data_IF_757273949627
#
_entry.id   IF_757273949627
#
_cell.length_a   1.000
_cell.length_b   1.000
_cell.length_c   1.000
_cell.angle_alpha   90.00
_cell.angle_beta   90.00
_cell.angle_gamma   90.00
#
_symmetry.space_group_name_H-M   'P 1'
#
loop_
_entity.id
_entity.type
_entity.pdbx_description
1 polymer ?
#
# COMPACT_ATOMS: atom_id res chain seq x y z
N UNK A 1 -16.71 -3.62 -12.15
CA UNK A 1 -16.35 -5.34 -11.42
C UNK A 1 -15.00 -5.92 -12.02
N UNK A 2 -14.23 -6.43 -11.20
CA UNK A 2 -12.92 -6.76 -11.83
C UNK A 2 -13.60 -8.29 -11.87
N UNK A 3 -13.69 -8.58 -13.38
CA UNK A 3 -13.73 -9.63 -13.48
C UNK A 3 -12.22 -10.49 -13.88
N UNK A 4 -12.20 -11.02 -12.33
CA UNK A 4 -10.73 -12.17 -12.40
C UNK A 4 -10.81 -13.07 -13.62
N UNK A 5 -9.36 -13.00 -14.34
CA UNK A 5 -9.27 -12.99 -15.94
C UNK A 5 -8.63 -14.80 -15.66
N UNK A 6 -9.14 -15.66 -15.96
CA UNK A 6 -8.39 -17.04 -16.50
C UNK A 6 -7.98 -16.92 -17.69
N UNK A 7 -6.41 -17.04 -17.34
CA UNK A 7 -5.20 -17.48 -18.51
C UNK A 7 -4.83 -19.01 -18.23
N UNK A 8 -5.04 -19.37 -19.35
CA UNK A 8 -4.55 -20.48 -19.76
C UNK A 8 -2.85 -20.93 -20.03
N UNK A 9 -2.92 -21.97 -20.29
CA UNK A 9 -1.34 -22.34 -20.63
C UNK A 9 -0.54 -21.38 -22.06
N UNK A 10 -1.65 -21.19 -22.99
CA UNK A 10 -1.33 -20.50 -23.93
C UNK A 10 -1.53 -18.96 -24.23
N UNK A 11 -2.22 -18.64 -23.27
CA UNK A 11 -2.14 -17.13 -23.08
C UNK A 11 -1.26 -16.59 -22.39
N UNK A 12 -0.46 -17.35 -21.37
CA UNK A 12 0.78 -17.18 -20.57
C UNK A 12 2.31 -17.37 -21.49
N UNK A 13 2.31 -18.63 -21.97
CA UNK A 13 3.50 -18.87 -23.07
C UNK A 13 3.47 -17.29 -24.17
N UNK A 14 2.66 -17.35 -24.68
CA UNK A 14 2.09 -15.80 -25.96
C UNK A 14 2.40 -14.65 -24.87
N UNK A 15 2.06 -14.17 -24.12
CA UNK A 15 2.48 -13.53 -23.45
C UNK A 15 4.38 -12.78 -23.12
N UNK A 16 4.52 -14.17 -22.22
CA UNK A 16 6.28 -14.14 -22.03
C UNK A 16 6.82 -14.12 -23.46
N UNK A 17 6.10 -14.50 -24.70
CA UNK A 17 7.05 -14.50 -25.77
C UNK A 17 7.97 -13.62 -26.81
N UNK A 18 7.29 -12.15 -25.76
CA UNK A 18 7.92 -10.86 -25.87
C UNK A 18 8.40 -10.45 -25.19
N UNK A 19 9.09 -11.21 -24.06
CA UNK A 19 9.51 -10.95 -22.50
C UNK A 19 11.15 -11.63 -22.94
N UNK A 20 12.39 -10.88 -22.53
CA UNK A 20 13.12 -11.46 -22.25
C UNK A 20 13.58 -12.76 -21.58
N UNK A 21 12.93 -13.51 -21.51
CA UNK A 21 12.43 -14.15 -19.95
C UNK A 21 12.83 -15.90 -19.97
N UNK A 22 13.04 -16.21 -21.29
CA UNK A 22 13.10 -17.56 -21.64
C UNK A 22 11.98 -18.26 -22.02
N UNK A 23 11.76 -19.84 -21.43
CA UNK A 23 10.93 -20.25 -21.83
C UNK A 23 9.73 -20.79 -20.56
N UNK A 24 8.51 -20.76 -20.77
CA UNK A 24 7.42 -21.12 -19.51
C UNK A 24 7.86 -22.97 -19.26
N UNK A 25 7.95 -22.85 -18.20
CA UNK A 25 8.15 -24.59 -17.09
C UNK A 25 7.01 -24.70 -16.27
N UNK A 26 6.21 -23.69 -15.71
CA UNK A 26 5.23 -23.66 -15.04
C UNK A 26 4.48 -22.13 -14.74
N UNK A 27 3.48 -22.52 -13.82
CA UNK A 27 3.35 -21.33 -13.87
C UNK A 27 1.83 -22.28 -12.35
N UNK A 28 1.46 -20.65 -11.67
CA UNK A 28 0.16 -21.13 -10.75
C UNK A 28 -0.44 -19.68 -10.67
N UNK A 29 -1.94 -19.62 -10.37
CA UNK A 29 -2.72 -18.33 -10.05
C UNK A 29 -2.20 -18.39 -8.00
N UNK A 30 -1.73 -16.64 -8.77
CA UNK A 30 -1.55 -16.50 -6.83
C UNK A 30 -3.27 -16.50 -6.56
N UNK A 31 -2.95 -17.04 -5.40
CA UNK A 31 -4.57 -17.17 -4.69
C UNK A 31 -4.60 -16.03 -3.09
N UNK A 32 -3.70 -14.91 -2.95
CA UNK A 32 -3.64 -13.62 -2.63
C UNK A 32 -3.72 -12.51 -3.49
N UNK A 33 -4.79 -11.69 -3.93
CA UNK A 33 -5.57 -11.02 -4.80
C UNK A 33 -6.79 -10.43 -4.93
N UNK A 34 -7.29 -9.49 -4.74
CA UNK A 34 -8.69 -9.57 -4.66
C UNK A 34 -9.24 -8.36 -6.12
N UNK A 35 -8.40 -7.38 -5.87
CA UNK A 35 -7.91 -6.03 -7.39
C UNK A 35 -7.63 -7.05 -8.76
N UNK A 36 -6.64 -7.30 -8.74
CA UNK A 36 -5.87 -7.80 -9.94
C UNK A 36 -5.87 -9.30 -10.11
N UNK A 37 -5.67 -9.71 -11.18
CA UNK A 37 -5.44 -10.99 -11.46
C UNK A 37 -3.76 -11.47 -11.61
N UNK A 38 -3.04 -12.32 -10.81
CA UNK A 38 -1.85 -12.29 -10.03
C UNK A 38 -1.64 -14.14 -10.66
N UNK A 39 -0.21 -13.98 -11.35
CA UNK A 39 0.17 -15.30 -11.67
C UNK A 39 1.69 -15.64 -11.56
N UNK A 40 1.85 -16.47 -10.56
CA UNK A 40 3.49 -17.03 -9.94
C UNK A 40 3.41 -17.65 -11.68
N UNK A 41 4.50 -17.16 -12.82
CA UNK A 41 5.54 -17.51 -13.63
C UNK A 41 6.85 -18.10 -13.46
N UNK A 42 7.01 -19.09 -13.91
CA UNK A 42 8.67 -19.73 -13.96
C UNK A 42 9.29 -20.13 -15.16
N UNK A 43 10.02 -19.33 -15.30
CA UNK A 43 10.70 -19.42 -17.03
C UNK A 43 12.04 -20.27 -16.70
N UNK A 44 12.60 -21.12 -17.90
CA UNK A 44 14.57 -21.41 -17.44
C UNK A 44 14.94 -20.52 -18.57
N UNK A 45 15.72 -19.83 -18.48
CA UNK A 45 17.25 -19.11 -19.18
C UNK A 45 17.97 -20.28 -20.00
N UNK A 46 18.27 -19.78 -21.40
CA UNK A 46 19.30 -20.55 -22.14
C UNK A 46 20.55 -20.92 -21.43
N UNK A 47 20.71 -20.61 -20.29
CA UNK A 47 22.01 -21.12 -19.33
C UNK A 47 21.47 -22.23 -18.39
N UNK A 48 20.28 -22.57 -18.77
CA UNK A 48 19.76 -23.51 -17.46
C UNK A 48 18.94 -23.21 -16.58
N UNK A 49 19.39 -21.81 -16.17
CA UNK A 49 18.46 -21.45 -15.00
C UNK A 49 17.44 -20.80 -14.37
N UNK A 50 16.77 -21.26 -13.61
CA UNK A 50 14.86 -21.16 -13.36
C UNK A 50 15.29 -19.68 -13.33
N UNK A 51 14.28 -18.80 -13.40
CA UNK A 51 13.45 -17.57 -13.05
C UNK A 51 12.29 -17.57 -12.62
N UNK A 52 11.55 -16.54 -11.54
CA UNK A 52 10.54 -16.46 -11.08
C UNK A 52 10.15 -15.48 -11.03
N UNK A 53 8.62 -15.36 -11.75
CA UNK A 53 8.21 -13.84 -11.94
C UNK A 53 6.70 -13.79 -11.50
N UNK A 54 6.17 -12.20 -11.23
CA UNK A 54 4.42 -12.45 -11.60
C UNK A 54 4.21 -12.12 -12.62
N UNK A 55 3.06 -12.21 -13.40
CA UNK A 55 2.59 -11.78 -14.40
C UNK A 55 0.81 -11.17 -13.83
N UNK A 56 0.95 -9.86 -13.47
CA UNK A 56 -0.40 -9.22 -13.21
C UNK A 56 -1.33 -8.70 -14.46
N UNK A 57 -2.48 -9.10 -14.49
CA UNK A 57 -3.53 -8.39 -15.47
C UNK A 57 -4.51 -7.77 -14.70
N UNK A 58 -4.18 -6.03 -15.11
CA UNK A 58 -5.14 -5.25 -14.22
C UNK A 58 -6.56 -5.25 -14.46
N UNK A 59 -6.92 -5.55 -14.02
CA UNK A 59 -8.93 -5.64 -14.09
C UNK A 59 -9.12 -4.48 -14.01
N UNK A 60 -9.06 -3.39 -13.84
CA UNK A 60 -10.02 -2.17 -13.62
C UNK A 60 -8.80 -0.87 -14.30
N UNK A 61 -8.39 -1.13 -15.34
CA UNK A 61 -7.59 -0.72 -16.13
C UNK A 61 -8.42 0.42 -17.05
N UNK A 62 -9.91 -0.04 -17.51
CA UNK A 62 -11.00 1.00 -17.78
C UNK A 62 -11.15 2.05 -17.53
N UNK A 63 -11.34 2.08 -16.10
CA UNK A 63 -12.13 2.41 -15.16
C UNK A 63 -11.06 4.53 -15.27
N UNK A 64 -11.45 5.06 -14.61
CA UNK A 64 -10.68 6.75 -14.39
C UNK A 64 -9.67 6.33 -13.60
N UNK A 65 -9.46 5.23 -12.75
CA UNK A 65 -9.15 5.24 -11.51
C UNK A 65 -7.29 3.97 -11.66
N UNK A 66 -7.28 3.73 -12.59
CA UNK A 66 -5.97 2.55 -12.90
C UNK A 66 -4.90 3.94 -13.17
N UNK A 67 -4.13 3.61 -11.56
CA UNK A 67 -2.77 4.25 -11.35
C UNK A 67 -1.60 3.34 -11.69
N UNK A 68 -1.86 2.25 -12.36
CA UNK A 68 -0.78 1.11 -13.10
C UNK A 68 0.89 2.00 -13.43
N UNK A 69 0.29 3.16 -14.19
CA UNK A 69 1.47 4.14 -15.06
C UNK A 69 2.28 4.45 -14.26
N UNK A 70 1.61 5.39 -13.39
CA UNK A 70 2.52 6.07 -12.31
C UNK A 70 3.49 5.00 -11.32
N UNK A 71 2.92 3.65 -10.95
CA UNK A 71 3.28 2.66 -10.18
C UNK A 71 4.51 2.10 -11.20
N UNK A 72 4.54 2.10 -12.28
CA UNK A 72 5.13 1.27 -13.11
C UNK A 72 6.69 2.65 -12.75
N UNK A 73 6.08 3.79 -13.08
CA UNK A 73 7.33 5.18 -12.52
C UNK A 73 7.98 5.08 -11.37
N UNK A 74 7.26 4.78 -9.96
CA UNK A 74 7.77 5.04 -8.76
C UNK A 74 8.44 3.25 -8.86
N UNK A 75 8.06 2.49 -9.25
CA UNK A 75 8.76 1.24 -9.15
C UNK A 75 10.32 1.76 -9.88
N UNK A 76 9.99 1.95 -10.74
CA UNK A 76 11.63 2.16 -11.50
C UNK A 76 12.42 2.91 -10.54
N UNK A 77 12.39 4.33 -10.37
CA UNK A 77 12.45 4.62 -9.33
C UNK A 77 13.53 4.54 -7.87
N UNK A 78 12.22 3.31 -7.27
CA UNK A 78 12.97 3.02 -6.37
C UNK A 78 13.97 1.47 -6.58
N UNK A 79 13.82 1.07 -8.18
CA UNK A 79 14.95 -0.25 -8.06
C UNK A 79 16.04 0.93 -8.81
N UNK A 80 15.72 1.78 -9.42
CA UNK A 80 17.61 2.86 -9.46
C UNK A 80 18.18 2.95 -8.28
N UNK A 81 17.20 3.53 -7.22
CA UNK A 81 17.85 3.93 -5.79
C UNK A 81 18.35 2.20 -4.92
N UNK A 82 18.23 1.15 -5.29
CA UNK A 82 18.52 -0.01 -4.74
C UNK A 82 17.50 -0.21 -3.26
N UNK A 83 15.89 0.04 -3.73
CA UNK A 83 14.38 -0.57 -2.68
C UNK A 83 14.21 -1.47 -3.25
N UNK A 84 14.43 -2.42 -2.13
CA UNK A 84 13.95 -3.89 -2.46
C UNK A 84 12.43 -4.28 -2.89
N UNK A 85 12.47 -4.16 -4.18
CA UNK A 85 10.41 -3.75 -4.62
C UNK A 85 10.37 -4.51 -5.99
N UNK A 86 9.50 -4.68 -6.84
CA UNK A 86 9.36 -5.75 -7.94
C UNK A 86 10.09 -4.96 -8.80
N UNK A 87 10.79 -5.62 -10.05
CA UNK A 87 11.20 -4.56 -11.21
C UNK A 87 10.21 -5.10 -12.20
N UNK A 88 9.78 -4.04 -12.57
CA UNK A 88 8.86 -4.00 -13.60
C UNK A 88 9.57 -4.61 -15.25
N UNK A 89 9.75 -5.86 -15.94
CA UNK A 89 10.57 -6.47 -16.46
C UNK A 89 9.65 -5.83 -17.80
N UNK A 90 10.46 -5.13 -18.79
CA UNK A 90 10.44 -4.84 -20.09
C UNK A 90 10.48 -5.76 -21.17
N UNK A 91 9.52 -5.69 -21.96
CA UNK A 91 9.46 -6.11 -23.45
C UNK A 91 10.17 -6.15 -24.17
N UNK A 92 10.90 -7.34 -25.14
CA UNK A 92 12.13 -6.51 -25.99
C UNK A 92 12.24 -5.85 -26.93
N UNK A 93 11.14 -4.95 -27.24
CA UNK A 93 10.82 -3.64 -27.60
C UNK A 93 10.78 -2.79 -26.87
N UNK A 94 10.86 -2.94 -25.14
CA UNK A 94 11.20 -1.46 -24.03
C UNK A 94 9.60 -1.50 -23.77
N UNK A 95 8.54 -1.90 -23.95
CA UNK A 95 7.44 -1.51 -23.43
C UNK A 95 7.29 -2.17 -21.75
N UNK A 96 6.87 -1.19 -21.18
CA UNK A 96 6.43 -1.49 -19.61
C UNK A 96 5.47 -2.32 -19.51
N UNK A 97 4.62 -2.82 -20.45
CA UNK A 97 2.95 -3.48 -20.14
C UNK A 97 2.99 -3.94 -21.58
N UNK A 98 2.33 -5.34 -21.82
CA UNK A 98 1.44 -6.29 -22.89
C UNK A 98 -0.25 -6.22 -22.85
N UNK A 99 -0.89 -6.41 -23.53
CA UNK A 99 -2.16 -6.55 -23.23
C UNK A 99 -2.65 -8.01 -23.57
N UNK A 100 -3.57 -8.08 -22.49
CA UNK A 100 -4.29 -9.73 -22.66
C UNK A 100 -5.60 -9.33 -21.93
N UNK A 101 -6.29 -9.92 -23.33
CA UNK A 101 -7.63 -9.66 -23.44
C UNK A 101 -8.35 -8.32 -23.22
N UNK A 102 -7.36 -7.27 -23.95
CA UNK A 102 -7.86 -5.60 -24.28
C UNK A 102 -7.38 -5.38 -22.84
N UNK A 103 -6.67 -6.13 -21.73
CA UNK A 103 -6.57 -5.56 -20.37
C UNK A 103 -4.91 -5.39 -20.04
N UNK A 104 -4.04 -3.91 -19.81
CA UNK A 104 -3.16 -3.86 -19.21
C UNK A 104 -2.37 -5.26 -18.56
N UNK A 105 -1.03 -5.98 -18.85
CA UNK A 105 -0.86 -7.04 -18.00
C UNK A 105 1.05 -6.16 -18.12
N UNK A 106 1.11 -6.63 -16.79
CA UNK A 106 2.57 -6.33 -16.43
C UNK A 106 3.36 -7.65 -16.02
N UNK A 107 4.47 -8.23 -16.25
CA UNK A 107 5.47 -8.58 -15.77
C UNK A 107 6.55 -8.51 -14.88
N UNK A 108 6.39 -8.99 -13.54
CA UNK A 108 7.56 -7.79 -12.18
C UNK A 108 8.48 -9.34 -12.04
N UNK A 109 9.52 -9.19 -11.29
CA UNK A 109 10.54 -9.88 -10.98
C UNK A 109 9.15 -10.54 -9.36
N UNK A 110 9.31 -12.14 -9.29
CA UNK A 110 9.26 -12.41 -8.01
C UNK A 110 10.31 -11.96 -7.21
N UNK A 111 9.68 -11.56 -5.52
CA UNK A 111 10.74 -11.28 -4.37
C UNK A 111 10.87 -12.41 -3.29
N UNK A 112 11.78 -12.98 -2.72
CA UNK A 112 12.18 -13.36 -1.77
C UNK A 112 11.93 -13.40 -0.46
N UNK A 113 10.46 -13.96 -0.15
CA UNK A 113 10.37 -13.74 1.52
C UNK A 113 9.38 -13.87 1.87
N UNK A 114 8.81 -14.22 2.88
CA UNK A 114 7.46 -14.31 3.56
C UNK A 114 6.74 -13.57 4.09
N UNK A 115 5.75 -13.38 4.10
CA UNK A 115 4.47 -12.09 5.17
C UNK A 115 5.04 -12.60 6.44
N UNK A 116 5.09 -10.95 6.98
CA UNK A 116 4.86 -11.20 8.42
C UNK A 116 3.87 -11.59 9.07
N UNK A 117 3.37 -12.18 10.08
CA UNK A 117 1.89 -12.19 10.90
C UNK A 117 2.02 -11.52 12.14
N UNK A 118 3.28 -11.83 12.90
CA UNK A 118 3.45 -11.11 14.15
C UNK A 118 4.65 -10.05 14.05
N UNK A 119 5.30 -9.11 13.93
CA UNK A 119 6.21 -8.17 13.57
C UNK A 119 7.13 -8.07 14.87
N UNK A 120 8.48 -8.33 14.93
CA UNK A 120 9.45 -7.91 15.78
C UNK A 120 9.57 -6.24 15.77
N UNK A 121 10.26 -5.71 16.66
CA UNK A 121 10.80 -4.51 17.25
C UNK A 121 11.51 -4.15 15.75
N UNK A 122 12.63 -5.14 15.35
CA UNK A 122 13.31 -4.94 14.51
C UNK A 122 12.70 -4.61 13.26
N UNK A 123 11.84 -5.35 12.93
CA UNK A 123 11.30 -5.45 11.35
C UNK A 123 10.10 -4.32 11.47
N UNK A 124 9.72 -3.72 12.70
CA UNK A 124 9.11 -2.79 12.75
C UNK A 124 9.90 -0.92 12.45
N UNK A 125 11.57 -1.40 12.65
CA UNK A 125 12.70 -0.64 12.38
C UNK A 125 12.82 -0.59 11.07
N UNK A 126 12.81 -1.65 10.22
CA UNK A 126 13.39 -1.89 9.00
C UNK A 126 12.47 -1.30 7.84
N UNK A 127 10.69 -1.35 8.26
CA UNK A 127 9.80 -0.92 7.62
C UNK A 127 9.74 0.57 8.01
N UNK A 128 10.45 1.32 8.79
CA UNK A 128 10.76 2.69 9.21
C UNK A 128 11.69 3.28 7.97
N UNK A 129 12.63 2.57 8.00
CA UNK A 129 14.29 2.48 7.31
C UNK A 129 13.48 2.75 5.59
N UNK A 130 12.62 1.55 5.79
CA UNK A 130 12.40 1.40 4.28
C UNK A 130 11.59 3.01 3.73
N UNK A 131 10.62 3.37 4.52
CA UNK A 131 9.60 4.26 4.14
C UNK A 131 10.35 5.89 3.93
N UNK A 132 11.63 5.94 4.87
CA UNK A 132 12.29 6.77 5.20
C UNK A 132 13.42 6.86 3.47
N UNK A 133 13.88 6.01 3.21
CA UNK A 133 14.22 6.01 2.06
C UNK A 133 13.58 5.64 0.74
N UNK A 134 12.71 5.37 0.64
CA UNK A 134 11.43 5.58 -0.26
C UNK A 134 10.56 7.14 -0.60
N UNK A 135 10.48 7.49 0.51
CA UNK A 135 10.11 9.03 0.35
C UNK A 135 11.45 9.80 -0.03
N UNK A 136 12.62 9.56 0.50
CA UNK A 136 13.64 10.16 -0.48
C UNK A 136 14.21 9.88 -1.79
N UNK A 137 14.30 8.50 -2.21
CA UNK A 137 13.77 7.62 -3.40
C UNK A 137 13.32 8.49 -4.44
N UNK A 138 12.03 8.91 -4.30
CA UNK A 138 10.48 9.31 -4.89
C UNK A 138 10.42 10.27 -4.86
N UNK A 139 11.20 11.79 -4.05
CA UNK A 139 10.94 12.82 -3.95
C UNK A 139 11.24 13.53 -5.43
N UNK A 140 12.16 13.31 -6.07
CA UNK A 140 11.93 13.96 -7.25
C UNK A 140 10.96 13.83 -8.36
N UNK A 141 10.21 12.81 -8.08
CA UNK A 141 9.39 12.38 -8.80
C UNK A 141 8.11 12.84 -8.56
N UNK A 142 7.38 13.70 -6.88
CA UNK A 142 6.61 13.38 -6.30
C UNK A 142 5.28 14.32 -7.58
N UNK A 143 5.92 15.59 -7.96
CA UNK A 143 5.02 15.79 -8.93
C UNK A 143 4.50 15.27 -10.55
N UNK A 144 5.14 15.00 -11.14
CA UNK A 144 4.82 14.02 -11.93
C UNK A 144 4.11 12.25 -11.74
N UNK A 145 3.21 12.35 -10.16
CA UNK A 145 2.47 11.34 -9.52
C UNK A 145 1.33 12.16 -9.53
N UNK A 146 0.51 11.05 -9.66
CA UNK A 146 -1.06 11.76 -8.93
C UNK A 146 -1.39 11.72 -7.46
N UNK A 147 -1.70 12.80 -6.84
CA UNK A 147 -2.12 13.12 -5.56
C UNK A 147 -2.72 11.74 -5.33
N UNK A 148 -2.33 11.50 -3.79
CA UNK A 148 -3.43 9.98 -3.21
C UNK A 148 -4.79 10.64 -2.90
N UNK A 149 -5.28 9.39 -3.67
CA UNK A 149 -6.92 9.68 -3.78
C UNK A 149 -7.73 9.56 -2.66
N UNK A 150 -7.85 9.78 -1.34
CA UNK A 150 -8.28 9.96 0.30
C UNK A 150 -8.09 10.95 0.40
N UNK A 151 -8.40 12.17 -0.37
CA UNK A 151 -8.61 13.37 0.53
C UNK A 151 -10.03 13.97 1.05
N UNK A 152 -9.69 14.86 1.53
CA UNK A 152 -11.09 15.98 1.69
C UNK A 152 -12.65 15.55 1.36
N UNK A 153 -12.05 15.42 -0.17
CA UNK A 153 -13.15 15.56 -1.13
C UNK A 153 -13.69 13.84 -0.83
N UNK A 154 -12.71 12.70 -0.85
CA UNK A 154 -13.17 11.55 -0.90
C UNK A 154 -13.41 11.45 0.01
N UNK A 155 -12.89 11.59 1.40
CA UNK A 155 -13.47 11.28 2.68
C UNK A 155 -15.12 11.47 2.56
N UNK A 156 -15.57 12.60 2.69
CA UNK A 156 -16.68 13.57 2.54
C UNK A 156 -17.38 12.53 1.72
N UNK A 157 -17.20 12.84 0.56
CA UNK A 157 -18.51 11.98 -0.14
C UNK A 157 -18.38 10.08 -0.14
N UNK A 158 -17.55 9.65 0.68
CA UNK A 158 -17.75 8.06 0.89
C UNK A 158 -18.13 8.32 2.41
N UNK A 159 -18.05 9.07 3.21
CA UNK A 159 -19.07 9.34 4.71
C UNK A 159 -20.40 9.54 4.09
N UNK A 160 -20.72 10.61 3.21
CA UNK A 160 -22.14 10.71 2.86
C UNK A 160 -22.55 9.46 2.49
N UNK A 161 -21.92 8.66 1.28
CA UNK A 161 -22.27 7.04 0.85
C UNK A 161 -22.74 6.49 1.94
N UNK A 162 -22.19 6.33 2.65
CA UNK A 162 -22.31 4.98 3.65
C UNK A 162 -22.85 5.32 4.96
N UNK A 163 -23.04 6.76 5.50
CA UNK A 163 -23.81 7.28 6.94
C UNK A 163 -25.06 6.55 7.05
N UNK A 164 -26.01 6.58 6.06
CA UNK A 164 -27.18 5.56 5.71
C UNK A 164 -27.39 4.36 6.14
N UNK A 165 -25.98 3.26 6.15
CA UNK A 165 -26.44 1.52 6.14
C UNK A 165 -25.88 1.75 7.30
N UNK A 166 -25.33 2.56 8.57
CA UNK A 166 -24.70 2.29 9.61
C UNK A 166 -25.28 2.39 10.37
N UNK A 167 -24.92 2.24 11.73
CA UNK A 167 -25.56 1.89 12.80
C UNK A 167 -25.20 4.08 13.16
N UNK A 168 -26.80 4.08 14.03
CA UNK A 168 -26.51 5.58 14.81
C UNK A 168 -25.52 6.19 15.16
N UNK A 169 -24.37 5.00 16.43
CA UNK A 169 -23.86 5.00 17.19
C UNK A 169 -22.42 4.78 16.28
N UNK A 170 -22.16 4.67 15.11
CA UNK A 170 -20.83 4.38 14.09
C UNK A 170 -21.05 5.64 13.05
N UNK A 171 -22.56 5.73 12.53
CA UNK A 171 -22.52 7.08 11.99
C UNK A 171 -21.92 8.49 13.09
N UNK A 172 -22.44 8.52 14.10
CA UNK A 172 -21.79 9.57 14.90
C UNK A 172 -20.30 9.97 15.13
N UNK A 173 -19.82 8.13 15.44
CA UNK A 173 -18.40 8.58 15.05
C UNK A 173 -17.42 9.02 13.93
N UNK A 174 -18.57 8.67 13.15
CA UNK A 174 -17.61 8.57 11.49
C UNK A 174 -17.83 9.96 11.39
N UNK A 175 -19.07 10.61 11.39
CA UNK A 175 -18.86 12.09 11.28
C UNK A 175 -17.82 13.01 11.95
N UNK A 176 -18.02 12.66 13.16
CA UNK A 176 -16.92 13.36 14.55
C UNK A 176 -15.85 13.05 14.15
N UNK A 177 -15.21 12.08 13.70
CA UNK A 177 -14.06 11.86 12.80
C UNK A 177 -13.33 12.27 11.79
N UNK A 178 -14.55 12.66 10.58
CA UNK A 178 -14.62 13.06 9.59
C UNK A 178 -13.55 14.59 9.68
N UNK A 179 -15.02 15.34 11.02
CA UNK A 179 -15.09 16.77 11.01
C UNK A 179 -13.21 16.72 11.68
N UNK A 180 -12.81 16.08 12.32
CA UNK A 180 -11.62 16.11 13.07
C UNK A 180 -10.49 16.33 11.86
N UNK A 181 -10.37 15.31 10.89
CA UNK A 181 -9.52 14.98 9.84
C UNK A 181 -9.62 16.43 8.77
N UNK A 182 -11.41 16.34 8.90
CA UNK A 182 -10.84 17.84 7.87
C UNK A 182 -10.66 19.33 8.43
N UNK A 183 -10.97 19.31 9.39
CA UNK A 183 -9.56 20.39 10.30
C UNK A 183 -8.57 20.31 10.46
N UNK A 184 -8.09 18.78 10.37
CA UNK A 184 -6.65 18.88 10.40
C UNK A 184 -6.18 19.25 8.87
N UNK A 185 -6.54 18.67 7.79
CA UNK A 185 -5.93 19.15 6.26
C UNK A 185 -6.07 20.46 5.73
N UNK A 186 -7.26 21.26 6.53
CA UNK A 186 -7.72 22.54 6.29
C UNK A 186 -6.38 23.13 7.01
N UNK A 187 -5.28 23.35 7.60
CA UNK A 187 -4.47 24.09 8.35
C UNK A 187 -3.41 24.12 7.67
N UNK A 188 -2.77 26.04 7.69
CA UNK A 188 -1.77 25.87 6.75
C UNK A 188 -0.47 25.44 7.26
N UNK A 189 0.07 25.41 8.54
CA UNK A 189 0.98 24.27 8.83
C UNK A 189 1.30 22.78 8.34
N UNK A 190 -0.10 22.19 8.57
CA UNK A 190 -0.23 21.15 7.79
C UNK A 190 0.48 20.94 6.32
N UNK A 191 -0.35 22.12 5.93
CA UNK A 191 0.21 22.19 4.10
C UNK A 191 1.41 22.12 4.07
N UNK A 192 2.15 22.44 5.09
CA UNK A 192 3.76 22.76 5.30
C UNK A 192 4.79 21.70 5.45
N UNK A 193 3.71 20.42 5.89
CA UNK A 193 4.44 19.49 6.09
C UNK A 193 5.42 18.55 4.71
N UNK A 194 6.01 17.81 5.17
CA UNK A 194 6.82 17.42 4.00
C UNK A 194 5.81 16.21 3.19
N UNK A 195 6.33 16.37 1.77
CA UNK A 195 5.67 15.68 0.62
C UNK A 195 6.54 14.97 0.14
N UNK A 196 6.21 13.66 -0.30
CA UNK A 196 6.57 13.07 -1.55
C UNK A 196 5.38 11.30 -1.94
N UNK A 197 5.98 10.92 -2.85
CA UNK A 197 5.27 9.79 -3.05
C UNK A 197 5.62 9.07 -1.92
N UNK A 198 4.28 8.80 -1.50
CA UNK A 198 3.51 7.93 -0.43
C UNK A 198 3.35 6.50 -0.71
N UNK A 199 3.57 4.95 -0.47
CA UNK A 199 3.05 3.86 -0.50
C UNK A 199 0.89 3.80 -0.17
N UNK A 200 1.06 4.79 0.69
CA UNK A 200 -0.63 5.10 1.37
C UNK A 200 -1.02 3.27 1.80
N UNK A 201 -0.60 2.44 1.61
CA UNK A 201 -1.25 0.99 1.81
C UNK A 201 -0.12 -0.28 2.57
N UNK A 202 1.02 0.28 3.30
CA UNK A 202 2.08 -0.55 4.25
C UNK A 202 1.78 -1.31 4.73
N UNK A 203 1.10 -2.08 5.07
CA UNK A 203 0.49 -3.46 5.62
C UNK A 203 1.72 -4.49 5.90
N UNK A 204 1.64 -5.42 6.92
CA UNK A 204 2.31 -6.85 6.92
C UNK A 204 1.68 -7.56 5.96
N UNK A 205 0.37 -7.46 5.31
CA UNK A 205 0.67 -8.23 4.15
C UNK A 205 1.20 -7.70 3.19
N UNK A 206 1.43 -6.69 2.67
CA UNK A 206 2.34 -5.87 1.50
C UNK A 206 4.01 -5.73 1.69
N UNK A 207 4.18 -6.89 2.91
CA UNK A 207 6.06 -6.61 2.62
C UNK A 207 6.59 -8.06 2.88
N UNK A 208 7.23 -8.38 2.63
CA UNK A 208 8.29 -10.10 2.62
C UNK A 208 9.20 -9.79 4.09
N UNK A 209 10.01 -10.88 4.15
CA UNK A 209 10.88 -10.31 5.39
C UNK A 209 11.73 -12.40 5.05
N UNK A 210 13.29 -12.18 5.24
CA UNK A 210 13.80 -13.38 4.84
C UNK A 210 15.07 -13.62 6.05
N UNK A 211 15.60 -14.55 6.10
CA UNK A 211 16.90 -14.69 6.81
C UNK A 211 17.76 -12.89 6.99
N UNK A 212 17.56 -12.55 5.77
CA UNK A 212 18.33 -11.29 6.06
C UNK A 212 17.96 -9.89 6.49
N UNK A 213 16.90 -9.78 6.46
CA UNK A 213 15.79 -8.69 6.86
C UNK A 213 14.70 -8.23 5.82
N UNK A 214 14.39 -7.37 5.64
CA UNK A 214 13.70 -7.00 4.64
C UNK A 214 13.78 -7.03 3.35
N UNK A 215 12.89 -8.32 2.58
CA UNK A 215 13.29 -8.47 1.04
C UNK A 215 12.33 -8.11 -0.21
N UNK A 216 11.47 -7.58 0.34
CA UNK A 216 10.67 -6.73 -0.21
C UNK A 216 8.90 -6.13 0.21
N UNK A 217 8.86 -5.21 -0.56
CA UNK A 217 7.51 -4.32 -0.51
C UNK A 217 7.10 -4.22 -1.69
N UNK A 218 5.16 -4.80 -1.37
CA UNK A 218 4.35 -5.13 -2.64
C UNK A 218 3.56 -4.10 -2.49
N UNK A 219 2.71 -4.74 -3.82
CA UNK A 219 1.36 -3.62 -3.66
C UNK A 219 1.63 -2.16 -3.63
N UNK A 220 2.20 -1.55 -4.90
CA UNK A 220 1.74 0.43 -5.02
C UNK A 220 0.75 0.54 -5.87
N UNK A 221 -0.07 0.04 -5.95
CA UNK A 221 -1.61 0.27 -6.32
C UNK A 221 -1.96 1.61 -5.77
N UNK A 222 -1.90 1.93 -4.82
CA UNK A 222 -2.55 2.99 -4.55
C UNK A 222 -1.50 4.12 -3.96
N UNK A 223 -0.22 4.00 -4.14
CA UNK A 223 0.83 4.84 -4.27
C UNK A 223 0.51 6.28 -4.58
N UNK A 224 1.01 7.43 -4.09
CA UNK A 224 0.49 8.76 -4.73
C UNK A 224 1.15 9.71 -4.08
N UNK A 225 1.25 10.89 -4.54
CA UNK A 225 1.96 12.42 -4.22
C UNK A 225 1.32 12.65 -2.68
N UNK A 226 1.83 12.46 -1.54
CA UNK A 226 1.11 13.33 -0.42
C UNK A 226 2.31 13.16 0.81
N UNK A 227 1.57 13.46 2.30
CA UNK A 227 2.69 13.79 3.07
C UNK A 227 3.02 12.61 3.70
N UNK A 228 4.22 12.62 3.99
CA UNK A 228 4.92 11.56 4.68
C UNK A 228 4.69 10.97 5.93
N UNK A 229 4.38 11.69 6.73
CA UNK A 229 3.92 11.08 7.77
C UNK A 229 2.37 10.22 7.50
N UNK A 230 1.54 10.45 6.84
CA UNK A 230 0.60 9.36 6.32
C UNK A 230 0.98 8.44 6.45
N UNK A 231 1.83 7.64 5.20
CA UNK A 231 2.85 6.59 5.76
C UNK A 231 3.21 5.67 6.46
N UNK A 232 3.66 6.49 7.67
CA UNK A 232 4.28 6.64 9.04
C UNK A 232 2.68 5.93 10.32
N UNK A 233 1.24 7.00 9.71
CA UNK A 233 0.74 6.73 10.17
C UNK A 233 0.06 5.02 9.74
N UNK A 234 -0.10 4.93 8.80
CA UNK A 234 -0.65 3.40 8.27
C UNK A 234 -0.05 2.79 8.48
N UNK A 235 1.47 2.62 8.47
CA UNK A 235 2.68 1.62 8.84
C UNK A 235 1.98 1.27 10.49
N UNK A 236 1.88 1.97 11.26
CA UNK A 236 1.91 2.23 13.07
C UNK A 236 1.05 1.59 13.03
N UNK A 237 -0.50 1.94 12.34
CA UNK A 237 -1.68 1.58 12.31
C UNK A 237 -1.65 -0.09 12.68
N UNK A 238 -1.07 -0.89 11.87
CA UNK A 238 -1.09 -2.22 11.63
C UNK A 238 0.62 -2.58 12.29
N UNK A 239 1.64 -2.75 11.95
CA UNK A 239 2.62 -3.01 12.33
C UNK A 239 2.77 -2.81 13.55
N UNK A 240 2.04 -1.93 14.16
CA UNK A 240 2.31 -1.70 16.21
C UNK A 240 1.16 -1.84 16.80
N UNK A 241 0.34 -3.21 16.67
CA UNK A 241 -0.34 -3.84 17.02
C UNK A 241 -0.20 -4.98 17.88
N UNK A 242 -0.94 -4.89 19.43
CA UNK A 242 -1.07 -5.75 20.23
C UNK A 242 -2.37 -6.03 20.63
N UNK A 243 -2.72 -7.01 19.93
CA UNK A 243 -3.95 -7.24 19.85
C UNK A 243 -5.03 -5.79 19.37
N UNK A 244 -6.05 -5.48 20.61
CA UNK A 244 -6.57 -4.15 19.89
C UNK A 244 -6.25 -2.72 20.91
N UNK A 245 -4.34 -2.93 21.36
CA UNK A 245 -3.70 -2.16 21.88
C UNK A 245 -2.28 -1.85 20.45
N UNK A 246 -2.06 -0.73 20.67
CA UNK A 246 -0.81 -0.11 19.96
C UNK A 246 0.19 -0.53 21.07
N UNK A 247 1.18 -1.38 20.41
CA UNK A 247 2.88 -1.58 20.61
C UNK A 247 3.18 -0.63 20.78
N UNK A 248 3.62 0.30 21.83
CA UNK A 248 4.36 2.03 21.96
C UNK A 248 5.92 1.31 21.44
N UNK A 249 6.39 0.24 21.99
CA UNK A 249 7.85 0.45 21.31
C UNK A 249 7.71 0.20 20.45
N UNK A 250 6.77 -0.71 19.38
CA UNK A 250 7.13 -0.75 18.19
C UNK A 250 6.90 0.18 17.52
N UNK A 251 6.24 1.19 17.83
CA UNK A 251 5.75 2.09 17.17
C UNK A 251 6.94 3.28 17.05
N UNK A 252 7.58 3.66 18.31
CA UNK A 252 9.10 4.02 18.87
C UNK A 252 9.80 3.13 17.81
N UNK A 253 9.57 2.17 17.56
CA UNK A 253 11.39 1.48 16.76
C UNK A 253 11.11 1.73 15.18
N UNK A 254 10.02 1.92 15.00
CA UNK A 254 9.59 2.34 13.24
C UNK A 254 9.89 3.56 13.34
N UNK A 255 9.76 4.40 14.21
CA UNK A 255 9.64 5.92 13.79
C UNK A 255 11.22 6.28 14.30
N UNK A 256 12.13 5.41 14.87
CA UNK A 256 13.60 5.63 14.77
C UNK A 256 13.77 4.87 13.68
N UNK A 257 13.80 3.73 13.22
CA UNK A 257 14.23 3.47 11.78
C UNK A 257 14.04 4.59 10.69
N UNK A 258 12.75 5.22 10.37
CA UNK A 258 12.51 6.20 9.83
C UNK A 258 13.81 7.47 10.28
N UNK A 259 14.06 7.95 11.10
CA UNK A 259 14.48 8.87 11.67
C UNK A 259 15.84 8.89 11.33
N UNK A 260 16.39 7.61 11.24
CA UNK A 260 17.92 7.32 11.16
C UNK A 260 18.67 7.54 9.49
N UNK A 261 17.22 7.96 8.95
CA UNK A 261 17.52 8.23 7.68
C UNK A 261 17.21 9.71 7.39
N UNK A 262 15.73 9.77 7.60
CA UNK A 262 15.13 11.32 7.45
C UNK A 262 14.96 12.01 8.63
N UNK A 263 15.26 12.80 9.41
CA UNK A 263 14.65 13.51 10.46
C UNK A 263 13.66 13.82 10.09
N UNK A 264 12.65 13.15 11.23
CA UNK A 264 11.24 13.82 11.70
C UNK A 264 11.39 15.43 12.43
N UNK A 265 10.72 16.13 11.98
CA UNK A 265 10.18 17.55 12.20
C UNK A 265 9.26 17.53 13.17
N UNK A 266 9.29 18.63 14.19
CA UNK A 266 8.46 18.24 15.24
C UNK A 266 7.30 18.64 14.84
N UNK A 267 6.81 19.20 14.03
CA UNK A 267 5.00 19.12 13.15
C UNK A 267 4.99 18.02 12.70
N UNK A 268 5.73 17.09 12.16
CA UNK A 268 5.49 15.72 11.68
C UNK A 268 5.13 14.85 13.56
N UNK A 269 5.91 15.20 14.13
CA UNK A 269 5.27 14.40 15.31
C UNK A 269 4.58 14.35 16.38
N UNK A 270 3.82 16.00 15.95
CA UNK A 270 2.77 17.14 16.49
C UNK A 270 1.71 16.68 15.80
N UNK A 271 1.98 16.18 14.93
CA UNK A 271 0.25 15.56 13.72
C UNK A 271 -0.01 14.35 13.33
N UNK A 272 0.91 13.79 13.53
CA UNK A 272 1.41 12.22 13.87
C UNK A 272 -0.38 11.38 14.68
N UNK A 273 -0.66 12.19 15.64
CA UNK A 273 -1.56 11.30 16.08
C UNK A 273 -3.12 11.58 15.66
N UNK A 274 -2.98 12.75 14.38
CA UNK A 274 -4.17 12.96 13.90
C UNK A 274 -4.18 12.58 12.57
N UNK A 275 -2.86 12.53 11.93
CA UNK A 275 -2.54 11.43 10.96
C UNK A 275 -2.60 9.62 11.07
N UNK A 276 -2.43 9.19 12.24
CA UNK A 276 -3.07 8.32 13.17
C UNK A 276 -4.95 7.67 12.57
N UNK A 277 -5.78 8.96 13.05
CA UNK A 277 -6.71 8.82 13.05
C UNK A 277 -7.02 8.90 11.68
N UNK A 278 -6.63 9.95 10.90
CA UNK A 278 -6.65 10.06 9.45
C UNK A 278 -6.74 8.51 8.25
N UNK A 279 -5.52 8.02 8.90
CA UNK A 279 -5.60 6.91 8.18
C UNK A 279 -6.45 5.92 8.57
N UNK A 280 -6.92 5.57 10.15
CA UNK A 280 -8.05 4.62 10.47
C UNK A 280 -9.45 5.06 9.79
N UNK A 281 -9.24 6.29 9.61
CA UNK A 281 -11.33 6.84 9.03
C UNK A 281 -10.97 6.36 7.69
N UNK A 282 -9.71 6.53 6.85
CA UNK A 282 -9.73 6.29 5.57
C UNK A 282 -9.94 4.07 4.56
N UNK A 283 -9.50 4.09 6.12
CA UNK A 283 -9.16 2.92 5.53
C UNK A 283 -11.04 1.69 6.76
N UNK A 284 -11.48 2.53 7.37
CA UNK A 284 -12.36 2.15 7.99
C UNK A 284 -13.58 2.47 6.81
N UNK A 285 -13.58 3.72 6.07
CA UNK A 285 -14.46 4.14 4.88
C UNK A 285 -14.18 3.14 3.74
N UNK A 286 -13.15 2.87 3.42
CA UNK A 286 -12.89 1.52 2.78
C UNK A 286 -13.24 0.51 2.89
N UNK A 287 -13.07 0.16 3.66
CA UNK A 287 -13.80 -1.39 3.76
C UNK A 287 -15.43 -1.19 4.55
N UNK A 288 -16.01 -0.16 4.65
CA UNK A 288 -17.71 0.37 4.68
C UNK A 288 -18.50 0.21 3.49
N UNK A 289 -17.44 0.69 2.58
CA UNK A 289 -17.67 1.01 1.39
C UNK A 289 -18.41 -0.07 0.68
N UNK A 290 -17.09 -1.52 0.84
CA UNK A 290 -17.49 -2.88 0.04
C UNK A 290 -18.90 -3.75 1.02
N UNK A 291 -17.89 -3.45 2.33
CA UNK A 291 -19.47 -4.00 3.31
C UNK A 291 -20.71 -4.02 3.15
N UNK A 292 -21.28 -2.78 2.17
CA UNK A 292 -22.40 -2.40 2.63
C UNK A 292 -22.84 -2.46 1.00
N UNK A 293 -21.93 -3.51 0.07
CA UNK A 293 -22.42 -3.96 -1.22
C UNK A 293 -22.81 -5.06 -1.13
N UNK A 294 -24.13 -5.04 -1.86
CA UNK A 294 -25.52 -6.22 -2.03
C UNK A 294 -25.27 -7.04 -3.49
N UNK A 295 -24.38 -6.42 -4.28
CA UNK A 295 -23.83 -7.21 -5.24
C UNK A 295 -22.88 -8.03 -5.67
N UNK A 296 -21.84 -8.09 -4.57
CA UNK A 296 -20.87 -8.63 -4.76
C UNK A 296 -21.32 -10.66 -4.79
N UNK A 297 -20.66 -11.32 -5.78
CA UNK A 297 -20.30 -12.69 -5.44
C UNK A 297 -20.39 -13.07 -3.90
N UNK A 298 -20.97 -14.34 -3.62
CA UNK A 298 -20.95 -15.10 -2.22
C UNK A 298 -19.73 -15.14 -1.86
N UNK A 299 -18.67 -15.54 -2.70
CA UNK A 299 -17.13 -15.75 -1.81
C UNK A 299 -16.29 -14.32 -2.14
N UNK A 300 -16.68 -13.44 -2.53
CA UNK A 300 -16.15 -12.13 -2.65
C UNK A 300 -15.17 -12.01 -1.24
N UNK A 301 -13.67 -11.70 -0.81
CA UNK A 301 -13.37 -11.44 0.12
C UNK A 301 -13.71 -10.21 1.10
N UNK A 302 -14.29 -9.81 2.53
CA UNK A 302 -14.47 -8.62 2.43
C UNK A 302 -13.57 -8.75 4.05
N UNK A 303 -13.38 -7.35 4.46
CA UNK A 303 -12.12 -7.45 5.55
C UNK A 303 -12.92 -6.55 6.09
N UNK A 304 -13.65 -7.30 7.74
CA UNK A 304 -14.00 -6.59 8.71
C UNK A 304 -14.15 -5.02 8.70
N UNK A 305 -14.87 -4.11 8.60
CA UNK A 305 -14.58 -2.35 9.25
C UNK A 305 -14.39 -2.49 10.35
N UNK A 306 -15.00 -3.05 11.23
CA UNK A 306 -14.54 -3.17 12.95
C UNK A 306 -13.40 -3.25 13.20
N UNK A 307 -12.12 -3.42 12.37
CA UNK A 307 -11.23 -3.10 12.80
C UNK A 307 -10.54 -2.10 12.77
N UNK A 308 -10.66 -1.02 12.03
CA UNK A 308 -10.19 -0.07 11.83
C UNK A 308 -11.25 1.15 12.25
N UNK A 309 -12.93 1.10 12.83
CA UNK A 309 -13.27 1.73 14.10
C UNK A 309 -13.39 1.66 14.84
N UNK A 310 -12.66 0.15 15.82
CA UNK A 310 -11.95 0.21 16.96
C UNK A 310 -10.51 1.17 17.15
N UNK A 311 -9.50 1.33 15.93
CA UNK A 311 -8.72 2.07 15.63
C UNK A 311 -8.92 3.48 16.11
N UNK A 312 -10.23 3.81 15.13
CA UNK A 312 -10.66 5.66 15.02
C UNK A 312 -10.96 5.56 16.44
N UNK A 313 -12.04 4.70 17.11
CA UNK A 313 -11.74 4.82 18.85
C UNK A 313 -11.30 5.51 20.03
N UNK A 314 -10.55 4.52 19.50
CA UNK A 314 -8.77 4.53 20.04
C UNK A 314 -7.96 5.75 20.33
N UNK A 315 -7.79 6.18 18.90
CA UNK A 315 -6.90 7.46 18.69
C UNK A 315 -7.88 8.43 19.42
N UNK A 316 -9.38 8.97 19.30
CA UNK A 316 -9.94 9.55 19.34
C UNK A 316 -9.55 9.09 20.83
N UNK A 317 -9.95 8.34 21.90
CA UNK A 317 -9.83 8.61 23.59
C UNK A 317 -8.16 8.52 23.86
N UNK A 318 -7.41 8.01 23.58
CA UNK A 318 -5.97 7.75 23.69
C UNK A 318 -5.20 8.15 22.61
N UNK A 319 -4.81 9.42 22.46
CA UNK A 319 -4.03 9.81 21.66
C UNK A 319 -2.59 9.06 21.53
N UNK A 320 -2.10 8.33 20.91
CA UNK A 320 -0.42 8.29 20.72
C UNK A 320 0.29 9.86 20.60
N UNK A 321 1.01 9.53 21.71
CA UNK A 321 2.33 11.23 21.75
C UNK A 321 3.80 10.46 21.88
N UNK A 322 4.55 11.01 21.07
CA UNK A 322 6.00 11.25 21.38
C UNK A 322 6.50 11.93 22.66
N UNK A 323 6.47 11.86 23.85
CA UNK A 323 6.28 12.85 24.83
C UNK A 323 7.70 13.22 25.59
N UNK A 324 8.88 12.77 24.53
CA UNK A 324 10.46 13.04 24.36
C UNK A 324 11.02 13.08 23.34
N UNK A 325 11.37 13.63 22.26
CA UNK A 325 12.36 13.56 21.45
C UNK A 325 13.33 12.89 21.45
N UNK A 326 14.31 12.67 23.09
CA UNK A 326 14.79 11.94 23.25
C UNK A 326 15.18 10.70 23.24
N UNK A 327 13.83 10.11 22.43
CA UNK A 327 13.64 8.76 22.44
C UNK A 327 13.74 8.10 21.05
N UNK A 328 13.67 9.50 19.61
CA UNK A 328 13.94 8.98 18.61
C UNK A 328 15.51 9.40 17.77
#
# INVERSE_FOLDING_TARGET
>A
MAVITHLSAEDIERTLAVYPVGTLVGFKEASEGIENTNYFVRTTQEDGKAAEYVLTVIEEANGSNSNHVDMVKILDQCVAEGLPVPQVIRTVKGATETRLFEKPALLCSKLDGMHVVNPVRSQCAAIGRFLARFHAATAPIGDDVKPYVRDCDWLTSKTDTVKADVALLDRVELEATLQTVLDLLSRSDVASLPQSVIHADLFLDNALFNAYGLAGILDFHHAGSGYCVYDLAVAINDWCRNGDMLDRDRAIELLRGYSSIRTLTQAELWFLPTFLLYAALAFWLSRLLIYIRTDLPAHYPVKNPDEFKELVKRHSRSPFSVVRESLL
#
